data_IF_999555500434
#
_entry.id   IF_999555500434
#
_cell.length_a   1.000
_cell.length_b   1.000
_cell.length_c   1.000
_cell.angle_alpha   90.00
_cell.angle_beta   90.00
_cell.angle_gamma   90.00
#
_symmetry.space_group_name_H-M   'P 1'
#
loop_
_entity.id
_entity.type
_entity.pdbx_description
1 polymer ?
#
# COMPACT_ATOMS: atom_id res chain seq x y z
N UNK A 1 -7.70 -14.04 -15.75
CA UNK A 1 -8.77 -15.27 -15.62
C UNK A 1 -7.59 -15.65 -16.96
N UNK A 2 -7.55 -16.92 -17.27
CA UNK A 2 -7.58 -17.50 -18.98
C UNK A 2 -8.45 -16.78 -19.49
N UNK A 3 -8.00 -16.89 -20.94
CA UNK A 3 -8.91 -16.27 -22.12
C UNK A 3 -9.76 -17.82 -22.75
N UNK A 4 -10.83 -17.27 -21.57
CA UNK A 4 -12.38 -18.71 -21.62
C UNK A 4 -13.58 -18.16 -22.19
N UNK A 5 -14.59 -17.91 -22.77
CA UNK A 5 -15.71 -16.85 -22.75
C UNK A 5 -15.97 -17.02 -21.78
N UNK A 6 -16.81 -15.90 -21.24
CA UNK A 6 -17.29 -15.07 -20.03
C UNK A 6 -16.41 -14.82 -19.15
N UNK A 7 -14.86 -14.08 -19.29
CA UNK A 7 -14.01 -14.09 -18.24
C UNK A 7 -14.04 -12.76 -18.69
N UNK A 8 -14.30 -12.30 -17.00
CA UNK A 8 -14.26 -10.66 -16.60
C UNK A 8 -13.29 -9.84 -17.03
N UNK A 9 -11.73 -10.54 -17.01
CA UNK A 9 -10.81 -9.47 -17.12
C UNK A 9 -9.91 -11.07 -17.58
N UNK A 10 -9.36 -10.75 -18.85
CA UNK A 10 -8.61 -12.01 -19.43
C UNK A 10 -6.94 -11.17 -19.55
N UNK A 11 -6.57 -10.20 -19.41
CA UNK A 11 -5.32 -9.71 -19.73
C UNK A 11 -4.98 -8.87 -18.48
N UNK A 12 -3.73 -8.50 -18.21
CA UNK A 12 -2.94 -7.98 -17.40
C UNK A 12 -3.68 -6.50 -17.71
N UNK A 13 -4.00 -5.28 -16.45
CA UNK A 13 -4.57 -4.57 -16.76
C UNK A 13 -4.06 -3.12 -17.13
N UNK A 14 -2.55 -3.44 -17.19
CA UNK A 14 -1.53 -2.26 -17.90
C UNK A 14 -1.78 -2.68 -19.42
N UNK A 15 -1.48 -4.16 -19.81
CA UNK A 15 -1.92 -4.11 -21.11
C UNK A 15 -2.74 -3.82 -21.63
N UNK A 16 -4.19 -3.95 -21.36
CA UNK A 16 -5.03 -3.35 -21.73
C UNK A 16 -5.37 -2.28 -21.90
N UNK A 17 -4.86 -0.76 -20.66
CA UNK A 17 -5.02 -0.05 -20.81
C UNK A 17 -3.61 0.57 -21.66
N UNK A 18 -2.95 -0.09 -22.31
CA UNK A 18 -1.77 0.28 -23.00
C UNK A 18 -1.85 -0.43 -24.29
N UNK A 19 -3.08 -1.02 -24.99
CA UNK A 19 -3.85 -1.35 -26.20
C UNK A 19 -4.77 -0.77 -26.38
N UNK A 20 -5.36 0.03 -25.19
CA UNK A 20 -6.73 0.58 -26.01
C UNK A 20 -7.85 0.06 -26.16
N UNK A 21 -7.98 -1.35 -25.58
CA UNK A 21 -8.55 -2.80 -25.50
C UNK A 21 -9.38 -2.14 -24.17
N UNK A 22 -10.14 -1.25 -24.03
CA UNK A 22 -11.30 -0.75 -23.18
C UNK A 22 -12.15 0.65 -23.74
N UNK A 23 -13.25 0.61 -22.91
CA UNK A 23 -14.07 1.36 -23.05
C UNK A 23 -13.79 3.10 -23.15
N UNK A 24 -13.53 3.41 -24.58
CA UNK A 24 -13.50 5.09 -24.82
C UNK A 24 -14.19 5.82 -24.72
N UNK A 25 -14.69 6.34 -23.26
CA UNK A 25 -15.50 7.30 -22.57
C UNK A 25 -15.10 8.12 -21.31
N UNK A 26 -15.01 9.30 -21.36
CA UNK A 26 -14.73 10.21 -20.58
C UNK A 26 -14.79 9.74 -19.30
N UNK A 27 -13.50 9.54 -18.43
CA UNK A 27 -13.49 9.39 -16.91
C UNK A 27 -12.77 10.40 -16.19
N UNK A 28 -12.80 10.68 -14.72
CA UNK A 28 -12.22 11.28 -14.01
C UNK A 28 -11.84 10.54 -12.79
N UNK A 29 -10.80 10.49 -12.29
CA UNK A 29 -10.33 9.85 -10.93
C UNK A 29 -9.71 10.94 -10.10
N UNK A 30 -9.74 10.77 -8.50
CA UNK A 30 -9.25 11.18 -7.88
C UNK A 30 -8.56 11.02 -6.54
N UNK A 31 -8.19 11.25 -5.25
CA UNK A 31 -7.62 10.64 -4.05
C UNK A 31 -7.66 12.15 -2.99
N UNK A 32 -7.82 11.53 -1.79
CA UNK A 32 -7.97 12.57 -0.44
C UNK A 32 -6.62 12.62 -0.13
N UNK A 33 -6.31 13.27 0.69
CA UNK A 33 -5.39 13.67 1.43
C UNK A 33 -5.03 12.56 2.16
N UNK A 34 -5.34 12.62 2.57
CA UNK A 34 -5.63 11.28 4.14
C UNK A 34 -6.17 9.90 3.50
N UNK A 35 -6.03 9.48 2.31
CA UNK A 35 -6.61 8.23 2.41
C UNK A 35 -6.36 6.69 3.12
N UNK A 36 -5.21 7.12 3.76
CA UNK A 36 -4.41 6.13 4.41
C UNK A 36 -4.97 6.20 5.75
N UNK A 37 -5.77 7.14 6.45
CA UNK A 37 -6.62 7.16 7.95
C UNK A 37 -7.32 5.80 7.89
N UNK A 38 -7.87 5.37 7.30
CA UNK A 38 -8.80 4.55 6.81
C UNK A 38 -8.04 2.81 7.75
N UNK A 39 -6.89 3.08 6.92
CA UNK A 39 -6.04 2.19 7.88
C UNK A 39 -5.35 2.21 9.26
N UNK A 40 -4.71 3.48 8.74
CA UNK A 40 -3.60 3.65 10.53
C UNK A 40 -4.64 4.28 11.53
N UNK A 41 -5.81 4.78 11.35
CA UNK A 41 -6.78 4.63 12.52
C UNK A 41 -6.85 3.24 13.60
N UNK A 42 -6.65 2.34 12.06
CA UNK A 42 -7.20 0.80 13.19
C UNK A 42 -5.76 0.30 14.28
N UNK A 43 -4.57 0.44 13.60
CA UNK A 43 -3.43 0.60 14.33
C UNK A 43 -3.50 1.73 15.72
N UNK A 44 -3.70 2.77 15.71
CA UNK A 44 -3.38 3.69 16.93
C UNK A 44 -4.97 3.50 17.69
N UNK A 45 -5.84 2.43 17.33
CA UNK A 45 -6.90 1.97 18.13
C UNK A 45 -6.37 0.70 18.85
N UNK A 46 -5.29 0.36 18.67
CA UNK A 46 -4.73 -0.47 19.56
C UNK A 46 -3.28 -0.51 19.81
N UNK A 47 -3.01 0.13 21.26
CA UNK A 47 -1.22 0.10 20.85
C UNK A 47 -0.40 -0.80 21.05
N UNK A 48 -0.70 -1.93 21.29
CA UNK A 48 -0.14 -3.25 20.74
C UNK A 48 0.25 -3.19 19.14
N UNK A 49 -0.55 -2.98 18.41
CA UNK A 49 -0.47 -2.81 16.77
C UNK A 49 0.47 -1.77 16.36
N UNK A 50 0.89 -1.01 16.72
CA UNK A 50 1.83 0.24 17.18
C UNK A 50 3.24 -0.40 17.19
N UNK A 51 3.19 -0.85 18.70
CA UNK A 51 4.30 -1.36 19.16
C UNK A 51 5.21 -2.08 17.85
N UNK A 52 4.41 -3.16 17.81
CA UNK A 52 4.76 -4.51 16.86
C UNK A 52 4.98 -4.20 15.51
N UNK A 53 4.16 -3.08 15.27
CA UNK A 53 4.62 -2.29 13.81
C UNK A 53 5.81 -1.75 13.64
N UNK A 54 5.87 -0.93 14.78
CA UNK A 54 7.40 -0.18 15.13
C UNK A 54 8.57 -1.06 15.03
N UNK A 55 8.31 -2.34 15.75
CA UNK A 55 9.42 -3.22 16.48
C UNK A 55 9.73 -3.96 14.91
N UNK A 56 8.46 -4.13 14.17
CA UNK A 56 8.79 -5.45 13.16
C UNK A 56 8.02 -4.59 11.66
N UNK A 57 8.59 -3.30 11.56
CA UNK A 57 8.32 -2.81 10.33
C UNK A 57 8.59 -3.20 9.24
N UNK A 58 10.34 -4.26 8.85
CA UNK A 58 10.77 -4.34 8.31
C UNK A 58 9.63 -5.39 7.25
N UNK A 59 9.00 -6.91 8.46
CA UNK A 59 8.63 -7.94 8.35
C UNK A 59 7.37 -7.69 8.01
N UNK A 60 6.73 -6.58 8.23
CA UNK A 60 5.20 -6.37 8.07
C UNK A 60 4.79 -5.65 7.35
N UNK A 61 5.44 -4.72 6.91
CA UNK A 61 4.93 -3.67 5.68
C UNK A 61 5.09 -4.55 4.36
N UNK A 62 6.35 -5.29 4.01
CA UNK A 62 5.77 -6.08 2.73
C UNK A 62 3.96 -6.82 2.69
N UNK A 63 3.77 -7.05 3.48
CA UNK A 63 1.91 -7.98 3.58
C UNK A 63 1.35 -6.81 3.45
N UNK A 64 1.91 -5.77 4.25
CA UNK A 64 0.56 -4.13 4.21
C UNK A 64 0.57 -3.66 3.03
N UNK A 65 1.58 -3.38 2.41
CA UNK A 65 1.44 -2.80 0.95
C UNK A 65 1.79 -3.60 -0.24
N UNK A 66 1.44 -5.06 0.14
CA UNK A 66 1.23 -5.93 -1.24
C UNK A 66 3.01 -6.25 -2.05
N UNK A 67 3.79 -6.13 -1.44
CA UNK A 67 5.46 -6.35 -2.14
C UNK A 67 5.86 -7.46 -1.43
N UNK A 68 4.89 -8.67 -0.67
CA UNK A 68 5.64 -9.56 0.17
C UNK A 68 6.26 -10.88 -0.35
N UNK A 69 5.98 -11.03 -1.65
CA UNK A 69 6.89 -11.57 -2.81
C UNK A 69 7.67 -11.35 -3.60
N UNK A 70 8.38 -10.01 -3.55
CA UNK A 70 9.75 -9.53 -4.23
C UNK A 70 10.86 -10.15 -2.87
N UNK A 71 11.67 -10.47 -3.63
CA UNK A 71 12.97 -11.08 -3.57
C UNK A 71 13.45 -9.74 -2.37
N UNK A 72 13.88 -8.38 -2.75
CA UNK A 72 13.88 -7.61 -2.03
C UNK A 72 13.69 -6.24 -0.95
N UNK A 73 11.92 -7.48 -0.21
CA UNK A 73 11.35 -7.52 0.24
C UNK A 73 11.75 -5.75 1.41
N UNK A 74 12.79 -6.91 2.07
CA UNK A 74 13.03 -5.94 3.38
C UNK A 74 13.73 -4.57 3.48
N UNK A 75 14.74 -4.81 1.76
CA UNK A 75 15.39 -3.81 1.44
C UNK A 75 14.29 -2.53 1.19
N UNK A 76 13.08 -3.13 0.85
CA UNK A 76 11.98 -2.07 -0.31
C UNK A 76 11.41 -1.53 1.37
N UNK A 77 11.35 -2.35 2.41
CA UNK A 77 10.73 -1.68 3.70
C UNK A 77 11.47 -0.61 4.38
N UNK A 78 13.01 -0.67 4.52
CA UNK A 78 13.51 0.34 4.86
C UNK A 78 13.94 1.66 4.04
N UNK A 79 13.84 1.40 2.86
CA UNK A 79 13.43 2.45 1.91
C UNK A 79 12.33 3.28 2.87
N UNK A 80 10.73 2.76 3.00
CA UNK A 80 9.73 3.22 2.99
C UNK A 80 10.13 3.28 4.39
N UNK A 81 10.65 3.07 5.25
CA UNK A 81 10.56 3.56 6.63
C UNK A 81 11.52 4.56 6.74
N UNK A 82 12.76 4.60 6.43
CA UNK A 82 13.46 6.37 6.26
C UNK A 82 12.91 7.03 5.42
N UNK A 83 11.83 6.81 4.45
CA UNK A 83 11.53 8.04 3.74
C UNK A 83 10.60 9.01 4.56
N UNK A 84 10.03 8.06 5.50
CA UNK A 84 8.16 8.50 6.21
C UNK A 84 8.77 8.85 7.41
N UNK A 85 9.72 8.29 8.56
CA UNK A 85 9.62 8.04 9.92
C UNK A 85 11.41 8.52 9.73
N UNK A 86 12.45 8.32 9.20
CA UNK A 86 13.61 8.58 9.39
C UNK A 86 14.10 7.77 10.48
N UNK A 87 14.62 8.49 11.66
CA UNK A 87 14.93 7.47 12.94
C UNK A 87 14.08 8.03 14.20
N UNK A 88 12.79 8.34 13.68
CA UNK A 88 12.01 8.37 14.67
C UNK A 88 10.82 7.29 14.63
N UNK A 89 10.40 6.50 16.23
CA UNK A 89 9.55 5.79 16.51
C UNK A 89 8.32 5.92 15.61
N UNK A 90 7.70 4.90 15.19
CA UNK A 90 6.50 4.52 15.26
C UNK A 90 5.56 4.80 16.38
N UNK A 91 4.85 5.51 16.76
CA UNK A 91 4.22 6.08 17.84
C UNK A 91 2.84 7.36 17.77
N UNK A 92 2.59 7.68 18.65
CA UNK A 92 1.32 8.68 18.62
C UNK A 92 2.08 9.88 18.16
N UNK A 93 3.04 10.34 18.32
CA UNK A 93 4.08 11.61 17.60
C UNK A 93 3.92 11.29 16.51
N UNK A 94 3.65 9.89 15.45
CA UNK A 94 4.46 9.86 13.94
C UNK A 94 2.89 9.44 13.62
N UNK A 95 1.38 9.80 13.85
CA UNK A 95 0.09 9.55 12.94
C UNK A 95 0.23 9.80 12.04
N UNK A 96 0.90 11.10 11.42
CA UNK A 96 0.22 11.84 10.42
C UNK A 96 1.45 10.89 9.37
N UNK A 97 2.48 10.89 9.88
CA UNK A 97 3.82 9.87 9.00
C UNK A 97 3.12 8.53 8.77
N UNK A 98 2.75 7.93 9.91
CA UNK A 98 1.40 6.53 9.56
C UNK A 98 0.24 6.22 8.46
N UNK A 99 -0.61 7.89 8.42
CA UNK A 99 -0.97 7.81 7.81
C UNK A 99 -0.23 8.16 5.99
N UNK A 100 0.29 8.77 6.36
CA UNK A 100 0.97 8.96 4.87
C UNK A 100 1.96 7.81 4.08
N UNK A 101 2.28 6.89 4.48
CA UNK A 101 2.62 5.73 4.28
C UNK A 101 1.68 4.40 4.01
N UNK A 102 0.46 4.90 4.48
CA UNK A 102 -0.45 3.73 4.28
C UNK A 102 -1.58 4.26 3.07
#
# INVERSE_FOLDING_TARGET
>A
EPKIPGAFISDHPIDIIKSGEFAQVPYISGMTKNDGAMKSAAFYANATLIDILNEKFDDIAPFLFFYNTFDFKRKVSRVIRRFYFQEKSIDNSTKSELTDVI
#
